data_IF_584189448783
#
_entry.id   IF_584189448783
#
_cell.length_a   1.000
_cell.length_b   1.000
_cell.length_c   1.000
_cell.angle_alpha   90.00
_cell.angle_beta   90.00
_cell.angle_gamma   90.00
#
_symmetry.space_group_name_H-M   'P 1'
#
loop_
_entity.id
_entity.type
_entity.pdbx_description
1 polymer ?
#
# COMPACT_ATOMS: atom_id res chain seq x y z
N UNK A 1 -1.48 -10.11 19.62
CA UNK A 1 -2.61 -10.63 18.17
C UNK A 1 -2.90 -9.19 17.67
N UNK A 2 -3.41 -9.14 16.92
CA UNK A 2 -4.09 -7.70 15.94
C UNK A 2 -5.23 -7.99 15.89
N UNK A 3 -6.30 -6.95 15.68
CA UNK A 3 -7.35 -6.95 14.97
C UNK A 3 -7.47 -6.26 13.59
N UNK A 4 -7.81 -6.72 12.98
CA UNK A 4 -7.85 -6.28 11.59
C UNK A 4 -9.52 -5.27 11.47
N UNK A 5 -9.33 -4.29 11.21
CA UNK A 5 -10.29 -3.22 10.78
C UNK A 5 -9.96 -2.91 8.99
N UNK A 6 -11.38 -3.45 8.54
CA UNK A 6 -11.93 -2.80 7.16
C UNK A 6 -12.97 -1.64 6.98
N UNK A 7 -12.45 -0.82 6.27
CA UNK A 7 -13.37 0.57 5.69
C UNK A 7 -12.77 0.64 4.59
N UNK A 8 -14.09 0.33 3.75
CA UNK A 8 -14.47 0.71 2.26
C UNK A 8 -15.04 2.07 2.00
N UNK A 9 -14.86 2.69 0.96
CA UNK A 9 -15.00 3.87 0.32
C UNK A 9 -14.81 4.85 1.20
N UNK A 10 -15.15 6.56 0.75
CA UNK A 10 -14.21 7.63 1.36
C UNK A 10 -14.17 7.41 2.78
N UNK A 11 -13.47 7.72 3.66
CA UNK A 11 -12.84 8.19 4.70
C UNK A 11 -11.88 9.44 4.74
N UNK A 12 -12.21 10.16 5.85
CA UNK A 12 -11.00 11.44 6.61
C UNK A 12 -9.71 10.09 6.79
N UNK A 13 -8.64 10.88 6.23
CA UNK A 13 -7.47 10.46 7.32
C UNK A 13 -7.31 10.77 8.34
N UNK A 14 -7.49 9.91 9.30
CA UNK A 14 -7.38 10.33 10.54
C UNK A 14 -5.70 10.56 10.95
N UNK A 15 -5.76 11.17 11.77
CA UNK A 15 -4.60 11.46 12.76
C UNK A 15 -3.25 10.53 13.41
N UNK A 16 -4.32 9.80 13.85
CA UNK A 16 -3.72 8.37 14.03
C UNK A 16 -2.95 7.79 12.92
N UNK A 17 -3.45 7.37 11.77
CA UNK A 17 -2.99 7.17 10.23
C UNK A 17 -1.76 8.08 9.91
N UNK A 18 -2.08 9.06 9.87
CA UNK A 18 -1.06 9.77 9.51
C UNK A 18 -0.32 9.87 10.44
N UNK A 19 -0.05 9.76 11.53
CA UNK A 19 1.12 9.68 12.50
C UNK A 19 1.73 8.50 12.25
N UNK A 20 1.34 7.50 11.90
CA UNK A 20 1.92 5.98 11.61
C UNK A 20 2.00 6.14 10.16
N UNK A 21 1.65 6.78 9.18
CA UNK A 21 2.54 7.21 8.16
C UNK A 21 3.71 7.70 8.11
N UNK A 22 3.43 8.74 8.37
CA UNK A 22 4.94 9.44 8.93
C UNK A 22 6.10 8.51 9.75
N UNK A 23 5.67 7.56 10.32
CA UNK A 23 6.62 7.20 11.47
C UNK A 23 7.12 5.97 10.26
N UNK A 24 6.58 5.05 9.81
CA UNK A 24 6.59 4.17 8.95
C UNK A 24 8.08 4.27 7.52
N UNK A 25 7.39 5.63 6.98
CA UNK A 25 7.94 6.11 5.88
C UNK A 25 9.22 7.24 5.75
N UNK A 26 9.14 7.70 7.22
CA UNK A 26 10.93 8.20 7.48
C UNK A 26 11.45 7.19 7.98
N UNK A 27 11.59 6.02 7.93
CA UNK A 27 12.54 5.08 7.92
C UNK A 27 13.23 4.92 6.63
N UNK A 28 14.66 4.48 6.04
CA UNK A 28 15.42 3.76 5.40
C UNK A 28 14.29 2.48 4.98
N UNK A 29 14.03 2.31 3.68
CA UNK A 29 14.77 3.02 2.26
C UNK A 29 13.92 4.06 2.03
N UNK A 30 12.98 4.30 2.37
CA UNK A 30 11.89 5.59 2.14
C UNK A 30 12.14 7.02 2.64
N UNK A 31 12.79 7.17 3.62
CA UNK A 31 13.23 8.44 3.90
C UNK A 31 12.50 9.82 3.63
N UNK A 32 11.29 9.34 3.78
CA UNK A 32 10.07 10.70 3.01
C UNK A 32 10.43 11.32 4.16
N UNK A 33 9.95 12.55 3.88
CA UNK A 33 10.73 14.14 4.58
C UNK A 33 9.06 14.50 4.78
N UNK A 34 8.92 15.71 5.49
CA UNK A 34 7.78 16.46 5.62
C UNK A 34 7.25 16.86 4.72
N UNK A 35 7.77 17.34 3.36
CA UNK A 35 7.18 17.72 1.97
C UNK A 35 6.51 16.29 1.18
N UNK A 36 6.78 15.74 1.81
CA UNK A 36 6.37 14.03 1.16
C UNK A 36 5.12 13.40 1.95
N UNK A 37 5.48 13.74 3.21
CA UNK A 37 3.80 13.68 4.37
C UNK A 37 2.52 14.86 3.34
N UNK A 38 3.32 16.24 3.42
CA UNK A 38 2.64 17.23 2.77
C UNK A 38 1.77 16.68 1.91
N UNK A 39 2.34 16.56 1.01
CA UNK A 39 2.15 15.85 -0.13
C UNK A 39 0.94 14.71 -0.52
N UNK A 40 0.93 14.00 0.43
CA UNK A 40 0.46 12.69 0.79
C UNK A 40 -0.78 12.98 1.46
N UNK A 41 -1.06 14.34 2.10
CA UNK A 41 -2.29 14.68 2.99
C UNK A 41 -2.95 15.44 1.57
N UNK A 42 -2.29 16.28 0.92
CA UNK A 42 -2.96 17.23 -0.06
C UNK A 42 -3.77 16.36 -1.28
N UNK A 43 -3.01 14.60 -1.45
CA UNK A 43 -3.62 14.17 -2.68
C UNK A 43 -5.06 12.92 -2.04
N UNK A 44 -4.94 12.78 -0.54
CA UNK A 44 -5.59 12.04 -0.05
C UNK A 44 -7.28 12.07 -0.42
N UNK A 45 -7.52 13.79 -0.72
CA UNK A 45 -9.16 13.45 -1.34
C UNK A 45 -9.54 12.80 -2.27
N UNK A 46 -8.46 12.88 -3.12
CA UNK A 46 -8.40 12.42 -4.99
C UNK A 46 -8.09 10.95 -4.57
N UNK A 47 -7.37 10.54 -3.77
CA UNK A 47 -7.29 8.89 -3.72
C UNK A 47 -8.62 8.35 -2.90
N UNK A 48 -8.81 8.87 -1.95
CA UNK A 48 -10.17 8.44 -1.06
C UNK A 48 -11.46 8.28 -2.01
N UNK A 49 -11.51 9.10 -2.93
CA UNK A 49 -12.16 9.11 -4.21
C UNK A 49 -12.57 8.36 -5.25
N UNK A 50 -11.41 7.13 -5.25
CA UNK A 50 -10.68 6.45 -6.80
C UNK A 50 -12.26 5.15 -6.18
N UNK A 51 -12.23 4.59 -7.57
CA UNK A 51 -13.21 3.46 -7.23
C UNK A 51 -12.74 2.72 -6.24
N UNK A 52 -13.59 1.89 -5.52
CA UNK A 52 -12.99 0.66 -4.70
C UNK A 52 -12.04 1.48 -3.79
N UNK A 53 -11.81 2.20 -3.06
CA UNK A 53 -11.19 2.91 -2.25
C UNK A 53 -11.34 1.82 -1.07
N UNK A 54 -10.24 1.13 -0.38
CA UNK A 54 -10.34 0.59 0.84
C UNK A 54 -8.91 1.33 1.54
N UNK A 55 -9.13 1.34 3.03
CA UNK A 55 -8.37 0.91 3.76
C UNK A 55 -8.82 0.00 4.94
N UNK A 56 -7.01 -0.52 4.75
CA UNK A 56 -7.43 -1.32 6.20
C UNK A 56 -6.06 -1.16 7.00
N UNK A 57 -6.67 -1.27 8.46
CA UNK A 57 -6.01 -0.89 9.62
C UNK A 57 -5.52 -2.26 10.40
N UNK A 58 -4.46 -2.31 11.27
CA UNK A 58 -4.09 -3.13 12.21
C UNK A 58 -3.91 -2.78 13.30
N UNK A 59 -5.11 -3.22 14.45
CA UNK A 59 -4.89 -2.61 15.96
C UNK A 59 -3.91 -3.83 16.97
N UNK A 60 -2.92 -3.72 17.49
CA UNK A 60 -2.59 -4.18 18.73
C UNK A 60 -3.85 -4.57 19.64
N UNK A 61 -3.69 -5.47 19.98
CA UNK A 61 -4.72 -5.68 21.93
C UNK A 61 -4.38 -4.41 22.84
N UNK A 62 -3.37 -3.71 22.64
CA UNK A 62 -3.06 -2.51 23.63
C UNK A 62 -4.26 -1.32 23.10
N UNK A 63 -4.58 -1.13 21.73
CA UNK A 63 -5.36 -0.21 21.23
C UNK A 63 -4.82 0.34 20.19
N UNK A 64 -2.92 0.33 20.05
CA UNK A 64 -2.34 0.65 19.29
C UNK A 64 -2.64 0.67 17.66
N UNK A 65 -1.92 1.42 16.77
CA UNK A 65 -2.07 1.11 15.05
C UNK A 65 -0.87 0.22 15.31
N UNK A 66 -0.55 -0.93 14.47
CA UNK A 66 0.19 -1.80 14.40
C UNK A 66 0.59 -1.89 12.78
N UNK A 67 -0.26 -1.34 11.84
CA UNK A 67 -0.13 -1.30 10.53
C UNK A 67 -1.18 -1.19 9.80
N UNK A 68 -1.15 -0.36 8.19
CA UNK A 68 -2.03 0.29 7.52
C UNK A 68 -1.63 -0.44 6.22
N UNK A 69 -2.79 -0.90 5.31
CA UNK A 69 -2.47 -0.67 3.77
C UNK A 69 -3.98 0.27 3.32
N UNK A 70 -3.60 0.90 2.04
CA UNK A 70 -4.82 1.45 1.43
C UNK A 70 -4.10 1.35 0.24
N UNK A 71 -5.20 0.46 -0.62
CA UNK A 71 -6.03 0.51 -2.29
C UNK A 71 -7.23 1.05 -2.81
N UNK A 72 -7.38 0.77 -4.32
CA UNK A 72 -7.99 1.19 -4.91
C UNK A 72 -7.79 0.58 -6.61
N UNK A 73 -8.92 0.55 -7.30
CA UNK A 73 -9.20 -0.27 -8.43
C UNK A 73 -8.28 0.94 -9.34
N UNK A 74 -7.43 0.34 -10.56
CA UNK A 74 -6.66 0.98 -11.49
C UNK A 74 -7.94 0.07 -12.78
N UNK A 75 -7.81 1.76 -13.49
CA UNK A 75 -7.99 1.44 -15.01
C UNK A 75 -7.33 1.23 -16.12
N UNK A 76 -6.95 0.53 -16.87
CA UNK A 76 -6.82 0.24 -17.76
C UNK A 76 -5.73 1.17 -18.70
N UNK A 77 -4.78 1.40 -18.91
CA UNK A 77 -3.67 2.77 -19.38
C UNK A 77 -3.38 3.53 -17.86
N UNK A 78 -3.90 3.02 -16.61
CA UNK A 78 -3.27 4.13 -15.55
C UNK A 78 -1.82 4.30 -16.17
N UNK A 79 -1.44 5.23 -14.85
CA UNK A 79 0.17 5.59 -14.94
C UNK A 79 0.65 4.28 -13.70
N UNK A 80 -0.23 3.85 -13.17
CA UNK A 80 0.38 2.74 -12.57
C UNK A 80 1.29 1.42 -13.12
N UNK A 81 0.67 1.21 -14.28
CA UNK A 81 1.55 0.18 -15.33
C UNK A 81 0.78 0.34 -16.95
N UNK A 82 1.37 1.00 -17.56
CA UNK A 82 0.99 1.46 -18.86
C UNK A 82 0.29 -0.06 -19.78
N UNK A 83 0.91 -1.65 -18.98
CA UNK A 83 1.00 -3.14 -19.29
C UNK A 83 -0.05 -3.48 -18.72
N UNK A 84 -1.22 -2.47 -18.27
CA UNK A 84 -2.19 -3.23 -17.30
C UNK A 84 -3.27 -3.11 -18.73
N UNK A 85 -3.79 -4.35 -18.83
CA UNK A 85 -4.80 -4.68 -19.85
C UNK A 85 -6.28 -4.25 -19.12
N UNK A 86 -6.69 -4.96 -18.33
CA UNK A 86 -8.04 -5.25 -17.62
C UNK A 86 -8.34 -4.80 -16.33
N UNK A 87 -8.92 -3.93 -15.77
CA UNK A 87 -9.15 -3.43 -14.33
C UNK A 87 -8.41 -4.46 -13.22
N UNK A 88 -7.48 -3.98 -12.47
CA UNK A 88 -6.74 -4.37 -11.63
C UNK A 88 -6.83 -3.10 -10.33
N UNK A 89 -5.98 -3.76 -8.99
CA UNK A 89 -6.26 -3.57 -7.74
C UNK A 89 -5.03 -2.53 -7.80
N UNK A 90 -4.37 -1.50 -7.45
CA UNK A 90 -3.92 -1.18 -6.48
C UNK A 90 -3.16 -1.15 -4.97
N UNK A 91 -2.16 -1.22 -4.68
CA UNK A 91 -1.95 -1.26 -3.29
C UNK A 91 -0.83 0.19 -3.50
N UNK A 92 -1.51 1.35 -2.46
CA UNK A 92 -1.28 2.01 -2.47
C UNK A 92 -0.08 2.42 -2.07
N UNK A 93 -0.54 1.81 -0.18
CA UNK A 93 0.28 1.98 0.50
C UNK A 93 0.37 0.95 1.24
N UNK A 94 1.24 0.24 1.87
CA UNK A 94 1.60 -0.82 3.09
C UNK A 94 2.84 -0.53 4.04
N UNK A 95 1.96 -0.41 5.02
CA UNK A 95 3.32 0.11 6.14
C UNK A 95 2.95 -0.88 7.66
N UNK A 96 3.80 -1.04 8.52
CA UNK A 96 4.21 -2.08 9.46
C UNK A 96 4.86 -1.35 10.44
N UNK A 97 4.53 -1.18 11.64
CA UNK A 97 4.76 0.13 12.66
C UNK A 97 6.41 -1.00 13.27
N UNK A 98 7.36 -0.11 13.71
CA UNK A 98 8.79 -1.50 13.60
C UNK A 98 8.66 -1.84 14.59
N UNK A 99 7.44 -2.00 15.66
CA UNK A 99 8.10 -2.53 16.76
C UNK A 99 7.03 -3.68 16.84
N UNK A 100 6.06 -3.86 15.86
CA UNK A 100 5.12 -4.89 15.12
C UNK A 100 5.65 -6.08 13.99
N UNK A 101 6.87 -5.16 13.84
CA UNK A 101 7.10 -6.16 12.01
C UNK A 101 7.66 -7.39 12.72
N UNK A 102 7.56 -8.63 11.91
CA UNK A 102 7.81 -10.02 11.70
C UNK A 102 6.96 -10.63 12.56
N UNK A 103 5.78 -10.06 12.56
CA UNK A 103 4.45 -11.61 13.27
C UNK A 103 3.52 -11.35 11.93
N UNK A 104 3.86 -11.48 10.69
CA UNK A 104 3.26 -11.35 9.73
C UNK A 104 2.10 -10.79 9.56
N UNK A 105 1.83 -9.55 10.09
CA UNK A 105 0.70 -8.52 10.25
C UNK A 105 1.14 -7.33 8.13
N UNK A 106 1.75 -7.49 8.03
CA UNK A 106 2.13 -6.90 6.30
C UNK A 106 1.19 -8.38 5.61
N UNK A 107 1.09 -9.40 5.84
CA UNK A 107 0.16 -10.15 5.06
C UNK A 107 -0.78 -10.06 5.25
N UNK A 108 -1.76 -10.06 6.86
CA UNK A 108 -2.45 -10.09 7.19
C UNK A 108 -3.63 -8.81 6.63
N UNK A 109 -2.97 -7.95 6.75
CA UNK A 109 -3.29 -6.81 5.80
C UNK A 109 -3.71 -6.51 4.12
N UNK A 110 -2.59 -7.03 3.54
CA UNK A 110 -2.24 -7.43 2.35
C UNK A 110 -3.98 -8.32 1.71
N UNK A 111 -3.73 -9.44 2.37
CA UNK A 111 -4.74 -10.53 2.65
C UNK A 111 -6.40 -9.56 2.60
N UNK A 112 -6.39 -9.27 3.57
CA UNK A 112 -7.85 -8.63 4.06
C UNK A 112 -8.16 -7.16 2.96
N UNK A 113 -7.00 -6.76 2.64
CA UNK A 113 -7.25 -5.26 1.33
C UNK A 113 -8.22 -6.02 0.10
N UNK A 114 -7.26 -7.20 -0.47
CA UNK A 114 -8.11 -8.09 -1.51
C UNK A 114 -8.81 -9.03 -1.36
N UNK A 115 -9.77 -9.28 0.05
CA UNK A 115 -10.44 -10.01 -0.05
C UNK A 115 -11.87 -9.35 -0.16
N UNK A 116 -12.73 -10.36 -0.71
CA UNK A 116 -13.94 -9.74 -2.00
C UNK A 116 -13.33 -9.13 -3.05
N UNK A 117 -12.35 -9.08 -3.59
CA UNK A 117 -11.89 -8.33 -4.59
C UNK A 117 -12.22 -9.22 -6.05
N UNK A 118 -12.72 -8.33 -7.18
CA UNK A 118 -12.85 -9.87 -8.45
C UNK A 118 -11.19 -9.37 -9.16
N UNK A 119 -10.51 -8.45 -8.99
CA UNK A 119 -9.33 -8.14 -9.95
C UNK A 119 -8.76 -9.25 -9.88
N UNK A 120 -8.10 -9.84 -11.19
CA UNK A 120 -7.22 -10.42 -11.41
C UNK A 120 -5.96 -10.46 -10.88
N UNK A 121 -5.35 -8.95 -11.18
CA UNK A 121 -4.33 -8.38 -11.00
C UNK A 121 -4.11 -7.47 -9.76
N UNK A 122 -3.40 -7.48 -9.27
CA UNK A 122 -2.99 -6.77 -7.87
C UNK A 122 -1.34 -6.10 -8.22
N UNK A 123 -1.33 -5.13 -8.62
CA UNK A 123 -0.01 -3.95 -8.60
C UNK A 123 0.21 -2.92 -7.44
N UNK A 124 2.11 -3.06 -7.32
CA UNK A 124 1.98 -2.24 -6.71
C UNK A 124 3.29 -1.22 -7.34
N UNK A 125 3.89 -0.19 -6.30
CA UNK A 125 5.26 -0.21 -6.46
C UNK A 125 5.92 -0.48 -5.48
N UNK A 126 7.23 -0.57 -5.48
CA UNK A 126 8.12 -0.57 -4.91
C UNK A 126 9.46 -0.06 -5.16
N UNK A 127 10.09 0.74 -4.12
CA UNK A 127 11.54 1.39 -4.63
C UNK A 127 12.49 0.35 -4.55
N UNK A 128 13.62 0.12 -5.71
CA UNK A 128 14.31 -0.63 -5.85
C UNK A 128 15.38 -0.99 -4.36
N UNK A 129 15.74 0.21 -4.03
CA UNK A 129 16.32 0.21 -2.64
C UNK A 129 15.33 -0.60 -1.37
N UNK A 130 14.38 -0.95 -1.85
CA UNK A 130 13.36 -1.96 -0.85
C UNK A 130 13.67 -3.22 -0.90
N UNK A 131 14.33 -3.45 -0.53
CA UNK A 131 15.75 -5.38 -0.82
C UNK A 131 14.18 -6.51 -0.14
N UNK A 132 14.21 -5.83 1.28
CA UNK A 132 13.31 -6.71 2.32
C UNK A 132 11.95 -6.48 1.79
N UNK A 133 11.57 -5.43 1.42
CA UNK A 133 9.87 -5.11 0.85
C UNK A 133 9.70 -5.83 -0.23
N UNK A 134 10.83 -6.09 -1.43
CA UNK A 134 10.55 -6.74 -2.28
C UNK A 134 10.69 -8.29 -2.50
N UNK A 135 11.69 -8.41 -1.39
CA UNK A 135 11.72 -9.97 -0.92
C UNK A 135 10.38 -10.40 -0.23
N UNK A 136 9.93 -9.82 0.63
CA UNK A 136 8.27 -9.85 0.77
C UNK A 136 7.48 -10.51 -0.11
N UNK A 137 7.41 -9.23 -0.78
CA UNK A 137 6.07 -9.20 -1.95
C UNK A 137 6.57 -10.19 -3.11
N UNK A 138 7.57 -10.96 -3.31
CA UNK A 138 8.16 -11.97 -4.01
C UNK A 138 7.92 -13.27 -3.46
N UNK A 139 7.97 -13.59 -1.87
CA UNK A 139 7.21 -14.80 -1.59
C UNK A 139 5.98 -14.48 -1.56
N UNK A 140 5.24 -14.00 -1.79
CA UNK A 140 3.39 -13.60 -2.09
C UNK A 140 3.35 -13.90 -3.68
N UNK A 141 3.81 -14.29 -4.44
CA UNK A 141 3.85 -14.13 -6.07
C UNK A 141 3.73 -13.09 -6.49
N UNK A 142 4.41 -11.90 -6.04
CA UNK A 142 4.66 -10.71 -6.91
C UNK A 142 5.90 -10.94 -7.69
N UNK A 143 5.55 -10.49 -8.93
CA UNK A 143 6.77 -10.61 -9.85
C UNK A 143 6.84 -9.12 -10.59
N UNK A 144 8.25 -8.84 -10.64
CA UNK A 144 8.43 -7.06 -11.37
C UNK A 144 8.46 -7.41 -12.68
N UNK A 145 7.13 -6.52 -13.70
CA UNK A 145 6.99 -6.68 -14.63
C UNK A 145 7.22 -5.23 -15.29
N UNK A 146 7.74 -4.11 -14.78
CA UNK A 146 8.13 -2.85 -15.26
C UNK A 146 8.98 -2.18 -14.46
N UNK A 147 9.51 -0.83 -14.60
CA UNK A 147 10.27 0.00 -14.37
C UNK A 147 9.75 1.45 -14.78
N UNK A 148 9.24 2.11 -13.84
CA UNK A 148 8.78 3.44 -13.79
C UNK A 148 9.76 4.07 -13.16
N UNK A 149 10.74 5.28 -14.45
CA UNK A 149 11.60 6.36 -14.04
C UNK A 149 10.82 8.12 -13.70
N UNK A 150 10.34 8.18 -12.44
CA UNK A 150 9.76 9.38 -11.84
C UNK A 150 10.90 10.87 -11.60
N UNK A 151 10.51 11.95 -11.86
CA UNK A 151 11.72 12.85 -11.44
C UNK A 151 11.88 12.89 -9.91
N UNK A 152 11.35 12.81 -8.43
CA UNK A 152 11.02 11.93 -7.47
C UNK A 152 12.15 10.52 -7.49
N UNK A 153 11.40 9.64 -7.57
CA UNK A 153 12.02 8.82 -7.39
C UNK A 153 11.54 7.38 -8.78
N UNK A 154 12.55 6.13 -8.57
CA UNK A 154 12.29 5.56 -9.95
C UNK A 154 11.76 4.01 -8.78
N UNK A 155 10.46 3.78 -9.43
CA UNK A 155 9.67 2.70 -8.93
C UNK A 155 9.65 1.51 -9.70
N UNK A 156 9.98 -0.20 -9.09
CA UNK A 156 9.36 -0.90 -9.50
C UNK A 156 8.09 -1.59 -9.67
N UNK A 157 7.65 -1.83 -11.19
CA UNK A 157 6.10 -2.25 -11.06
C UNK A 157 6.10 -3.81 -10.40
N UNK A 158 5.30 -4.22 -9.64
CA UNK A 158 5.08 -5.52 -9.34
C UNK A 158 3.70 -5.49 -9.25
N UNK A 159 3.35 -6.84 -10.30
CA UNK A 159 2.19 -7.35 -10.22
C UNK A 159 2.06 -9.16 -9.67
N UNK A 160 1.35 -9.09 -8.81
CA UNK A 160 0.64 -10.58 -8.40
C UNK A 160 -0.45 -10.72 -9.53
N UNK A 161 -0.61 -12.24 -10.21
CA UNK A 161 -1.93 -12.56 -10.95
C UNK A 161 -2.25 -13.76 -9.72
N UNK A 162 -4.06 -13.22 -9.54
CA UNK A 162 -5.33 -13.63 -8.50
C UNK A 162 -5.72 -15.14 -9.64
N UNK A 163 -5.87 -16.33 -8.77
CA UNK A 163 -6.77 -17.22 -9.30
C UNK A 163 -8.23 -17.02 -9.03
#
# INVERSE_FOLDING_TARGET
>A
MVQIEVYDGTAPLSDELLALYVEVFAEAPYNDTQADTDEFVAEWPELAAEPGFRVVLARAGTGELAGFTIGHVLEPGTSWWSGLRETGYGVAELGVHRDWRRHGIARKLHDALLDGRPERQVVLWARPAAEVARAVYASWGYRQVDLIEGPKRTNLVLCLDRH
#
